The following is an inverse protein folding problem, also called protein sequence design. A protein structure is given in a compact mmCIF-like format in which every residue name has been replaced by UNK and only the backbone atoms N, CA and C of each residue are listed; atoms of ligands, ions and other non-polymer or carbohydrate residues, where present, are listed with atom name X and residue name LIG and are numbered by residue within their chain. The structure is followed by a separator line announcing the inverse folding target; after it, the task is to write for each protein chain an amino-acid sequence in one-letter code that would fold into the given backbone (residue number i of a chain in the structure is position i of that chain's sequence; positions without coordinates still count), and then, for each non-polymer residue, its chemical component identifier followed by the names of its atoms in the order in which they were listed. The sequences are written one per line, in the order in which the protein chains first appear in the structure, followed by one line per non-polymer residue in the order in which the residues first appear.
data_IF_495193877115
#
_entry.id   IF_495193877115
#
_cell.length_a   1.000
_cell.length_b   1.000
_cell.length_c   1.000
_cell.angle_alpha   90.00
_cell.angle_beta   90.00
_cell.angle_gamma   90.00
#
_symmetry.space_group_name_H-M   'P 1'
#
loop_
_entity.id
_entity.type
_entity.pdbx_description
1 polymer ?
#
# COMPACT_ATOMS: atom_id res chain seq x y z
N UNK A 1 9.03 14.08 -5.89
CA UNK A 1 8.37 13.60 -5.10
C UNK A 1 8.79 11.98 -5.48
N UNK A 2 8.68 11.18 -5.97
CA UNK A 2 9.28 9.75 -6.07
C UNK A 2 10.41 9.28 -5.81
N UNK A 3 11.65 10.65 -5.52
CA UNK A 3 12.71 10.73 -5.21
C UNK A 3 13.09 10.78 -3.73
N UNK A 4 11.90 11.14 -3.20
CA UNK A 4 11.90 11.04 -1.64
C UNK A 4 11.57 9.85 -1.06
N UNK A 5 11.26 8.64 -1.77
CA UNK A 5 10.56 7.05 -1.32
C UNK A 5 12.26 6.30 -0.85
N UNK A 6 12.28 5.89 0.02
CA UNK A 6 13.41 5.03 0.62
C UNK A 6 13.25 3.89 -0.07
N UNK A 7 15.04 3.47 -0.64
CA UNK A 7 15.56 2.59 -1.38
C UNK A 7 14.73 1.29 -2.01
N UNK A 8 13.87 1.10 -0.79
CA UNK A 8 13.37 0.14 -1.03
C UNK A 8 11.63 -0.21 -0.84
N UNK A 9 11.43 1.12 -1.54
CA UNK A 9 9.79 0.97 -1.57
C UNK A 9 9.60 0.78 -3.07
N UNK A 10 8.17 0.30 -3.13
CA UNK A 10 7.82 -0.54 -4.76
C UNK A 10 6.67 0.73 -5.30
N UNK A 11 6.09 1.45 -6.19
CA UNK A 11 5.01 2.05 -6.44
C UNK A 11 3.96 0.77 -6.62
N UNK A 12 2.85 1.21 -5.56
CA UNK A 12 1.97 0.08 -5.98
C UNK A 12 0.66 0.19 -6.93
N UNK A 13 0.61 1.71 -6.26
CA UNK A 13 -0.55 2.43 -7.28
C UNK A 13 -0.42 3.82 -7.42
N UNK A 14 -1.28 4.35 -8.67
CA UNK A 14 -0.95 5.51 -8.96
C UNK A 14 -2.28 6.55 -9.22
N UNK A 15 -2.97 7.51 -8.81
CA UNK A 15 -3.89 7.79 -8.96
C UNK A 15 -4.04 9.13 -9.74
N UNK A 16 -4.00 9.72 -11.20
CA UNK A 16 -4.12 10.50 -12.10
C UNK A 16 -5.60 11.43 -11.98
N UNK A 17 -5.44 12.65 -11.74
CA UNK A 17 -6.27 13.47 -11.28
C UNK A 17 -6.84 14.30 -12.88
N UNK A 18 -8.50 14.23 -12.86
CA UNK A 18 -8.84 14.65 -14.21
C UNK A 18 -9.72 15.44 -13.75
N UNK A 19 -9.84 16.75 -14.38
CA UNK A 19 -10.61 17.72 -14.34
C UNK A 19 -11.39 18.24 -15.42
N UNK A 20 -12.74 18.89 -15.59
CA UNK A 20 -13.12 19.29 -16.83
C UNK A 20 -12.91 20.68 -17.39
N UNK A 21 -11.95 21.07 -16.54
CA UNK A 21 -11.30 22.69 -17.16
C UNK A 21 -9.70 22.58 -17.67
N UNK A 22 -9.04 21.39 -17.20
CA UNK A 22 -8.14 20.69 -17.45
C UNK A 22 -8.23 19.52 -18.84
N UNK A 23 -8.50 20.11 -19.97
CA UNK A 23 -8.76 19.28 -21.58
C UNK A 23 -7.81 18.08 -21.69
N UNK A 24 -6.72 18.41 -21.42
CA UNK A 24 -5.33 17.48 -21.68
C UNK A 24 -5.44 16.21 -20.82
N UNK A 25 -5.73 16.64 -19.18
CA UNK A 25 -5.78 15.93 -18.30
C UNK A 25 -6.47 14.37 -18.42
N UNK A 26 -7.73 14.41 -19.19
CA UNK A 26 -8.60 13.13 -20.05
C UNK A 26 -7.42 12.50 -21.38
N UNK A 27 -6.52 13.47 -21.83
CA UNK A 27 -5.46 12.41 -22.37
C UNK A 27 -4.40 12.27 -21.55
N UNK A 28 -4.03 12.65 -20.93
CA UNK A 28 -2.62 12.73 -20.47
C UNK A 28 -2.67 13.20 -18.85
N UNK A 29 -3.76 12.31 -17.58
CA UNK A 29 -3.69 12.67 -16.51
C UNK A 29 -2.47 13.07 -15.51
N UNK A 30 -2.69 13.93 -14.73
CA UNK A 30 -1.29 13.78 -14.21
C UNK A 30 -1.56 13.39 -12.76
N UNK A 31 -0.30 12.78 -12.31
CA UNK A 31 -0.44 11.76 -11.33
C UNK A 31 -0.14 12.79 -10.07
N UNK A 32 -1.04 13.09 -9.07
CA UNK A 32 -0.86 13.94 -7.76
C UNK A 32 -0.95 12.70 -6.61
N UNK A 33 -1.57 11.83 -6.31
CA UNK A 33 -1.22 10.62 -5.72
C UNK A 33 -0.87 9.28 -5.82
N UNK A 34 -0.19 8.64 -4.87
CA UNK A 34 0.59 7.23 -5.47
C UNK A 34 0.51 6.70 -3.87
N UNK A 35 0.38 5.40 -3.84
CA UNK A 35 0.58 4.23 -2.51
C UNK A 35 2.07 3.85 -2.99
N UNK A 36 2.84 3.46 -1.89
CA UNK A 36 4.11 2.73 -2.41
C UNK A 36 4.36 1.64 -1.05
N UNK A 37 4.43 0.50 -1.03
CA UNK A 37 4.80 -0.40 -0.15
C UNK A 37 6.87 -0.53 0.12
N UNK A 38 6.89 -0.15 1.53
CA UNK A 38 8.05 -0.88 1.79
C UNK A 38 8.03 -2.70 1.40
N UNK A 39 9.04 -2.84 0.90
CA UNK A 39 9.25 -4.65 0.71
C UNK A 39 10.38 -5.18 1.60
N UNK A 40 11.25 -4.55 2.19
CA UNK A 40 12.31 -4.85 3.48
C UNK A 40 11.70 -4.77 4.64
N UNK A 41 10.98 -3.63 5.34
CA UNK A 41 10.00 -3.78 6.38
C UNK A 41 9.03 -4.64 6.84
N UNK A 42 8.49 -5.73 5.75
CA UNK A 42 7.73 -6.46 6.19
C UNK A 42 8.01 -7.53 7.50
N UNK A 43 6.84 -7.88 8.19
CA UNK A 43 7.41 -8.98 9.26
C UNK A 43 5.90 -9.90 8.93
N UNK A 44 6.53 -11.20 8.67
CA UNK A 44 5.50 -11.84 9.35
C UNK A 44 4.90 -12.61 10.71
N UNK A 45 3.71 -12.27 10.38
CA UNK A 45 2.58 -12.14 11.65
C UNK A 45 2.53 -13.78 12.20
N UNK A 46 2.56 -14.60 10.93
CA UNK A 46 2.21 -16.39 11.10
C UNK A 46 3.83 -17.27 10.92
N UNK A 47 3.45 -18.21 12.29
CA UNK A 47 5.05 -19.10 11.85
C UNK A 47 4.85 -19.70 10.84
N UNK A 48 4.17 -20.24 10.13
CA UNK A 48 3.41 -20.57 8.38
C UNK A 48 4.77 -19.12 7.13
N UNK A 49 4.94 -18.36 7.73
CA UNK A 49 4.74 -17.31 6.88
C UNK A 49 4.37 -17.02 5.68
N UNK A 50 2.96 -17.28 5.77
CA UNK A 50 1.65 -17.20 5.07
C UNK A 50 1.17 -15.36 5.02
N UNK A 51 1.28 -14.84 6.38
CA UNK A 51 0.79 -13.40 6.56
C UNK A 51 2.01 -12.51 6.74
N UNK A 52 2.00 -11.41 6.18
CA UNK A 52 3.30 -10.65 5.96
C UNK A 52 2.23 -9.19 6.65
N UNK A 53 2.89 -8.85 7.85
CA UNK A 53 2.44 -7.27 7.61
C UNK A 53 3.47 -6.42 7.50
N UNK A 54 2.57 -4.78 6.79
CA UNK A 54 3.84 -4.12 6.60
C UNK A 54 2.85 -2.67 6.46
N UNK A 55 3.49 -1.55 5.54
CA UNK A 55 3.50 -0.25 5.66
C UNK A 55 3.07 0.41 3.82
N UNK A 56 1.90 0.61 4.22
CA UNK A 56 1.18 1.45 2.70
C UNK A 56 1.59 2.60 2.98
N UNK A 57 2.34 3.44 2.31
CA UNK A 57 2.83 4.78 2.40
C UNK A 57 1.66 5.45 0.98
N UNK A 58 1.10 6.45 1.50
CA UNK A 58 0.15 7.68 0.95
C UNK A 58 0.73 8.74 0.94
N UNK A 59 1.47 9.19 -0.56
CA UNK A 59 2.10 10.54 -0.97
C UNK A 59 0.69 11.05 -1.73
N UNK A 60 0.74 12.70 -1.41
CA UNK A 60 -0.41 13.41 -1.97
C UNK A 60 1.22 14.76 -2.59
N UNK A 61 0.62 15.63 -2.97
CA UNK A 61 1.53 17.21 -3.43
C UNK A 61 1.19 18.01 -2.49
N UNK A 62 2.35 18.16 -2.37
CA UNK A 62 2.42 18.93 -0.96
C UNK A 62 1.62 18.53 0.50
N UNK A 63 1.46 17.56 0.71
CA UNK A 63 1.59 17.22 2.05
C UNK A 63 2.22 16.11 2.35
N UNK A 64 2.47 15.63 3.95
CA UNK A 64 3.40 14.70 4.31
C UNK A 64 3.09 13.62 3.97
N UNK A 65 3.69 12.20 3.55
CA UNK A 65 3.42 11.26 3.98
C UNK A 65 2.78 10.31 5.31
N UNK A 66 1.77 9.73 4.73
CA UNK A 66 0.91 9.21 5.38
C UNK A 66 1.11 7.13 5.58
N UNK A 67 1.15 6.83 6.86
CA UNK A 67 1.50 5.66 6.82
C UNK A 67 0.43 4.75 7.33
N UNK A 68 0.14 3.58 6.62
CA UNK A 68 -0.83 2.33 6.98
C UNK A 68 -0.61 1.42 7.04
N UNK A 69 -0.95 0.54 8.34
CA UNK A 69 -0.09 -0.28 8.40
C UNK A 69 -1.18 -1.54 7.79
N UNK A 70 -1.23 -2.68 7.13
CA UNK A 70 -1.98 -3.53 6.70
C UNK A 70 -1.44 -4.85 6.91
N UNK A 71 -2.29 -5.92 6.70
CA UNK A 71 -2.10 -7.57 6.37
C UNK A 71 -2.02 -8.15 5.38
N UNK A 72 -1.15 -8.55 4.90
CA UNK A 72 -1.18 -9.49 3.59
C UNK A 72 -1.05 -10.68 3.90
N UNK A 73 -2.27 -11.66 3.40
CA UNK A 73 -2.12 -13.25 3.13
C UNK A 73 -1.14 -12.92 1.58
N UNK A 74 -0.13 -13.85 1.83
CA UNK A 74 0.78 -14.16 0.88
C UNK A 74 0.02 -15.63 0.12
N UNK A 75 -0.75 -16.42 0.64
CA UNK A 75 -1.04 -17.24 -0.34
C UNK A 75 -2.48 -16.90 -1.00
N UNK A 76 -3.70 -16.94 -0.35
CA UNK A 76 -4.61 -16.19 -0.55
C UNK A 76 -4.81 -14.75 -1.27
N UNK A 77 -3.20 -13.71 -1.25
CA UNK A 77 -3.86 -12.86 -2.17
C UNK A 77 -5.14 -12.02 -2.19
N UNK A 78 -5.09 -11.53 -0.15
CA UNK A 78 -6.01 -11.22 0.79
C UNK A 78 -5.47 -10.08 1.53
N UNK A 79 -6.34 -8.85 1.87
CA UNK A 79 -5.20 -7.83 2.60
C UNK A 79 -6.59 -7.97 3.49
N UNK A 80 -5.70 -7.53 4.67
CA UNK A 80 -6.57 -6.86 6.47
C UNK A 80 -6.59 -5.65 6.78
N UNK A 81 -7.01 -4.65 6.93
CA UNK A 81 -6.45 -3.79 8.14
C UNK A 81 -6.52 -4.02 9.61
N UNK A 82 -5.63 -3.40 10.25
CA UNK A 82 -5.24 -3.54 11.42
C UNK A 82 -7.10 -2.92 12.43
N UNK A 83 -7.08 -3.82 13.08
CA UNK A 83 -8.31 -3.61 14.24
C UNK A 83 -8.06 -2.80 15.25
N UNK A 84 -7.17 -3.76 15.27
CA UNK A 84 -7.03 -3.44 16.93
C UNK A 84 -5.53 -3.75 17.30
N UNK A 85 -4.64 -2.98 18.60
CA UNK A 85 -3.39 -3.82 18.83
C UNK A 85 -3.88 -4.37 20.13
N UNK A 86 -3.56 -5.79 20.19
CA UNK A 86 -3.22 -6.40 21.44
C UNK A 86 -2.23 -6.63 22.35
N UNK A 87 -2.15 -6.28 23.87
CA UNK A 87 -1.05 -6.72 23.95
C UNK A 87 0.33 -6.25 23.05
N UNK A 88 0.08 -5.00 22.61
CA UNK A 88 1.37 -4.83 21.83
C UNK A 88 1.05 -5.47 20.32
N UNK A 89 0.76 -6.38 20.01
CA UNK A 89 0.30 -7.20 18.78
C UNK A 89 -0.88 -6.77 17.41
N UNK A 90 -0.64 -6.29 16.75
CA UNK A 90 -1.65 -5.70 15.87
C UNK A 90 -2.16 -7.04 14.88
N UNK A 91 -3.91 -7.10 15.58
CA UNK A 91 -5.01 -7.96 15.13
C UNK A 91 -5.70 -7.61 13.62
N UNK A 92 -5.63 -8.08 12.79
CA UNK A 92 -6.32 -8.10 11.34
C UNK A 92 -8.04 -8.22 11.55
N UNK A 93 -8.60 -7.01 11.00
CA UNK A 93 -9.68 -7.14 11.03
C UNK A 93 -10.26 -8.01 9.93
N UNK A 94 -11.40 -7.52 9.06
CA UNK A 94 -11.34 -8.35 7.68
C UNK A 94 -10.68 -8.45 6.23
N UNK A 95 -11.00 -9.15 5.93
CA UNK A 95 -9.80 -10.39 5.09
C UNK A 95 -10.99 -10.53 3.40
N UNK A 96 -10.03 -9.12 2.96
CA UNK A 96 -10.63 -8.36 1.62
C UNK A 96 -9.52 -8.67 -0.10
N UNK A 97 -10.09 -8.66 -0.98
CA UNK A 97 -9.62 -8.05 -2.42
C UNK A 97 -9.93 -6.66 -2.78
N UNK A 98 -9.05 -5.96 -2.45
CA UNK A 98 -8.82 -4.70 -2.84
C UNK A 98 -8.13 -4.59 -4.13
N UNK A 99 -8.57 -3.47 -4.95
CA UNK A 99 -8.26 -2.85 -6.06
C UNK A 99 -6.47 -3.47 -6.52
N UNK A 100 -6.00 -2.53 -5.42
CA UNK A 100 -4.09 -2.78 -5.13
C UNK A 100 -3.54 -4.11 -4.72
N UNK A 101 -4.74 -4.84 -3.72
CA UNK A 101 -4.25 -5.71 -3.04
C UNK A 101 -3.14 -6.56 -4.02
N UNK A 102 -3.37 -7.19 -5.04
CA UNK A 102 -2.70 -8.49 -6.12
C UNK A 102 -1.73 -7.46 -6.42
N UNK A 103 -1.57 -6.60 -6.53
CA UNK A 103 -0.10 -5.44 -6.79
C UNK A 103 0.60 -5.87 -5.62
N UNK A 104 0.04 -5.12 -4.53
CA UNK A 104 0.88 -5.23 -2.94
C UNK A 104 1.40 -6.31 -2.82
N UNK A 105 0.88 -7.50 -2.82
CA UNK A 105 1.27 -8.65 -2.39
C UNK A 105 2.41 -9.25 -3.77
N UNK A 106 1.93 -8.94 -4.89
CA UNK A 106 3.27 -9.22 -5.75
C UNK A 106 4.65 -7.93 -5.42
N UNK A 107 4.13 -6.76 -5.01
CA UNK A 107 5.40 -6.62 -4.44
C UNK A 107 6.16 -7.37 -2.99
N UNK A 108 5.88 -7.41 -2.43
CA UNK A 108 5.86 -7.93 -1.00
C UNK A 108 6.04 -9.27 -0.40
N UNK A 109 5.44 -10.08 -1.63
CA UNK A 109 5.54 -11.68 -1.24
C UNK A 109 6.10 -11.99 -2.03
N UNK A 110 7.65 -12.29 -1.60
CA UNK A 110 8.56 -12.96 -2.37
C UNK A 110 9.32 -14.47 -1.46
#
# INVERSE_FOLDING_TARGET
TRSLLPKNTVVVAEIGETAFYKPWSYIKPQVLKFVAVDTDKGLFADDGKTVLQTNLYFFERRMSANTWPVFIDCKKRLQANVKSVENGVPVPDSWNKGQYTGQIAQAVCR
#
